data_IF_734648683324
#
_entry.id   IF_734648683324
#
_cell.length_a   1.000
_cell.length_b   1.000
_cell.length_c   1.000
_cell.angle_alpha   90.00
_cell.angle_beta   90.00
_cell.angle_gamma   90.00
#
_symmetry.space_group_name_H-M   'P 1'
#
loop_
_entity.id
_entity.type
_entity.pdbx_description
1 polymer ?
#
# COMPACT_ATOMS: atom_id res chain seq x y z
N UNK A 1 0.95 -10.56 2.61
CA UNK A 1 1.85 -9.20 2.10
C UNK A 1 2.66 -8.91 3.55
N UNK A 2 2.02 -8.14 4.46
CA UNK A 2 2.50 -7.48 5.43
C UNK A 2 2.93 -8.59 6.28
N UNK A 3 2.79 -9.85 6.50
CA UNK A 3 3.44 -11.16 7.20
C UNK A 3 4.82 -10.94 6.83
N UNK A 4 4.89 -11.13 5.31
CA UNK A 4 5.92 -11.47 4.81
C UNK A 4 7.15 -10.37 5.04
N UNK A 5 6.45 -9.03 4.18
CA UNK A 5 7.28 -7.69 4.31
C UNK A 5 8.17 -7.84 6.13
N UNK A 6 6.84 -8.19 6.87
CA UNK A 6 7.37 -7.99 8.59
C UNK A 6 8.23 -8.85 9.05
N UNK A 7 8.47 -10.10 8.36
CA UNK A 7 9.48 -11.64 8.43
C UNK A 7 10.69 -11.01 8.11
N UNK A 8 10.46 -10.32 7.04
CA UNK A 8 12.32 -10.12 6.17
C UNK A 8 12.85 -8.62 6.84
N UNK A 9 12.06 -7.60 7.49
CA UNK A 9 12.27 -6.58 8.16
C UNK A 9 13.11 -7.06 9.17
N UNK A 10 12.32 -8.17 9.81
CA UNK A 10 12.45 -8.85 11.53
C UNK A 10 14.30 -9.51 11.12
N UNK A 11 14.62 -9.69 9.53
CA UNK A 11 16.12 -10.24 9.63
C UNK A 11 17.06 -8.93 9.13
N UNK A 12 16.61 -7.89 9.03
CA UNK A 12 17.59 -6.28 8.93
C UNK A 12 17.95 -6.24 10.33
N UNK A 13 16.73 -5.57 11.09
CA UNK A 13 16.87 -4.94 12.79
C UNK A 13 15.41 -5.16 13.19
N UNK A 14 15.51 -5.46 14.56
CA UNK A 14 14.10 -5.30 14.92
C UNK A 14 13.36 -3.80 15.55
N UNK A 15 14.43 -2.59 15.01
CA UNK A 15 13.87 -1.03 15.10
C UNK A 15 13.13 -1.23 13.29
N UNK A 16 13.60 -1.67 12.22
CA UNK A 16 13.22 -1.66 11.14
C UNK A 16 11.85 -2.64 10.93
N UNK A 17 11.48 -3.79 11.50
CA UNK A 17 10.59 -4.68 11.88
C UNK A 17 9.30 -3.57 12.40
N UNK A 18 9.97 -2.62 13.79
CA UNK A 18 8.80 -1.95 14.60
C UNK A 18 8.43 -0.77 13.69
N UNK A 19 9.57 -0.05 13.01
CA UNK A 19 9.35 0.91 12.16
C UNK A 19 8.37 0.43 10.62
N UNK A 20 8.44 -0.50 10.69
CA UNK A 20 7.45 -1.64 9.65
C UNK A 20 5.95 -1.65 9.72
N UNK A 21 6.19 -2.00 11.26
CA UNK A 21 4.85 -1.99 11.54
C UNK A 21 3.75 -0.75 12.14
N UNK A 22 4.65 0.20 12.62
CA UNK A 22 4.15 1.41 13.14
C UNK A 22 3.95 2.51 11.78
N UNK A 23 4.12 2.07 10.82
CA UNK A 23 3.87 2.72 9.18
C UNK A 23 2.54 2.07 8.83
N UNK A 24 2.65 0.95 8.56
CA UNK A 24 1.21 0.26 8.04
C UNK A 24 0.14 0.96 9.05
N UNK A 25 0.09 0.68 10.04
CA UNK A 25 -0.73 1.28 11.14
C UNK A 25 -1.45 2.43 10.42
N UNK A 26 -0.69 3.44 10.61
CA UNK A 26 -0.56 4.71 9.90
C UNK A 26 -1.06 4.95 8.19
N UNK A 27 -0.65 4.26 8.00
CA UNK A 27 -0.75 3.65 6.18
C UNK A 27 -2.90 3.26 6.01
N UNK A 28 -2.81 2.45 7.46
CA UNK A 28 -3.92 1.97 7.02
C UNK A 28 -5.09 2.96 7.10
N UNK A 29 -4.70 3.77 7.94
CA UNK A 29 -6.12 5.27 7.70
C UNK A 29 -6.05 6.09 6.22
N UNK A 30 -5.06 6.21 5.59
CA UNK A 30 -5.54 6.58 4.15
C UNK A 30 -6.18 5.66 3.61
N UNK A 31 -5.79 4.16 3.55
CA UNK A 31 -6.00 3.47 2.47
C UNK A 31 -7.51 3.17 2.83
N UNK A 32 -7.87 3.07 3.72
CA UNK A 32 -8.93 3.15 4.02
C UNK A 32 -10.20 3.49 3.34
N UNK A 33 -9.75 4.83 3.58
CA UNK A 33 -10.65 6.21 2.13
C UNK A 33 -11.02 4.85 0.35
N UNK A 34 -9.74 4.54 0.19
CA UNK A 34 -10.03 3.62 -0.98
C UNK A 34 -11.03 2.58 -0.84
N UNK A 35 -10.90 1.77 0.31
CA UNK A 35 -12.07 0.91 0.20
C UNK A 35 -13.68 1.53 0.48
N UNK A 36 -14.02 3.09 0.74
CA UNK A 36 -15.13 3.44 0.70
C UNK A 36 -15.68 3.69 -0.61
N UNK A 37 -14.67 3.99 -1.61
CA UNK A 37 -14.56 4.55 -2.72
C UNK A 37 -15.04 3.26 -3.71
N UNK A 38 -13.99 2.06 -3.57
CA UNK A 38 -14.67 0.90 -3.93
C UNK A 38 -16.09 0.39 -3.51
N UNK A 39 -16.23 0.20 -2.10
CA UNK A 39 -17.68 0.02 -1.81
C UNK A 39 -18.51 1.03 -2.77
N UNK A 40 -18.81 2.25 -2.88
CA UNK A 40 -19.45 3.47 -3.69
C UNK A 40 -19.47 2.91 -5.15
N UNK A 41 -18.29 2.79 -5.50
CA UNK A 41 -18.24 1.86 -7.28
C UNK A 41 -19.22 0.66 -7.65
N UNK A 42 -18.64 -0.20 -6.32
CA UNK A 42 -20.04 -1.37 -6.37
C UNK A 42 -21.22 -1.41 -6.33
N UNK A 43 -21.47 -0.28 -5.60
CA UNK A 43 -23.04 0.34 -5.54
C UNK A 43 -23.52 1.10 -6.96
N UNK A 44 -23.05 2.23 -7.20
CA UNK A 44 -23.30 2.78 -8.32
C UNK A 44 -23.45 2.21 -9.58
N UNK A 45 -22.44 1.19 -9.97
CA UNK A 45 -22.43 0.70 -11.15
C UNK A 45 -23.34 -0.16 -11.39
N UNK A 46 -23.43 -1.31 -9.84
CA UNK A 46 -24.02 -2.40 -9.66
C UNK A 46 -25.85 -1.98 -10.23
N UNK A 47 -25.97 -0.90 -9.50
CA UNK A 47 -27.54 -0.44 -9.51
C UNK A 47 -27.70 0.25 -11.16
N UNK A 48 -26.74 0.85 -11.66
CA UNK A 48 -26.75 1.12 -13.00
C UNK A 48 -26.80 -0.50 -14.26
N UNK A 49 -25.84 -1.27 -13.72
CA UNK A 49 -26.22 -2.28 -14.73
C UNK A 49 -27.69 -3.26 -14.17
N UNK A 50 -28.27 -3.15 -12.88
CA UNK A 50 -29.33 -3.70 -12.79
C UNK A 50 -29.81 -3.08 -13.31
N UNK A 51 -30.44 -1.81 -13.28
CA UNK A 51 -31.50 -1.24 -14.58
C UNK A 51 -31.37 -1.39 -16.03
N UNK A 52 -30.37 -2.16 -16.07
CA UNK A 52 -30.01 -2.11 -17.74
C UNK A 52 -29.55 -1.29 -18.33
N UNK A 53 -28.98 0.08 -17.70
CA UNK A 53 -28.23 1.25 -18.28
C UNK A 53 -27.01 1.44 -18.47
N UNK A 54 -26.68 0.38 -19.26
CA UNK A 54 -25.02 0.42 -19.79
C UNK A 54 -24.47 1.77 -20.44
N UNK A 55 -25.16 2.62 -20.69
CA UNK A 55 -24.69 4.18 -20.85
C UNK A 55 -24.64 4.89 -19.68
N UNK A 56 -25.27 5.13 -18.54
CA UNK A 56 -25.08 5.61 -16.93
C UNK A 56 -23.99 4.55 -16.42
N UNK A 57 -24.04 3.63 -16.53
CA UNK A 57 -23.09 2.29 -16.08
C UNK A 57 -21.54 2.71 -16.53
N UNK A 58 -21.31 2.80 -18.12
CA UNK A 58 -20.08 3.45 -18.43
C UNK A 58 -19.21 4.60 -18.47
N UNK A 59 -20.57 5.77 -18.08
CA UNK A 59 -20.40 7.02 -17.55
C UNK A 59 -19.86 7.41 -16.16
N UNK A 60 -20.49 6.05 -14.95
CA UNK A 60 -19.93 6.20 -13.97
C UNK A 60 -18.74 5.51 -13.15
N UNK A 61 -18.66 4.43 -14.44
CA UNK A 61 -16.92 3.90 -14.27
C UNK A 61 -15.53 5.35 -14.87
N UNK A 62 -16.12 5.80 -16.08
CA UNK A 62 -15.27 6.73 -16.21
C UNK A 62 -15.03 8.08 -15.04
N UNK A 63 -16.02 8.17 -14.68
CA UNK A 63 -16.25 9.50 -13.14
C UNK A 63 -15.33 8.86 -12.27
N UNK A 64 -15.87 7.39 -11.83
CA UNK A 64 -15.47 6.62 -11.15
C UNK A 64 -13.81 6.64 -10.93
N UNK A 65 -13.15 6.30 -11.88
CA UNK A 65 -11.57 6.04 -12.24
C UNK A 65 -11.37 7.45 -12.32
N UNK A 66 -11.72 8.32 -12.51
CA UNK A 66 -11.44 10.03 -12.28
C UNK A 66 -10.98 10.68 -11.26
N UNK A 67 -12.31 10.14 -10.38
CA UNK A 67 -12.57 10.67 -9.18
C UNK A 67 -11.75 9.93 -7.84
N UNK A 68 -11.48 8.68 -8.47
CA UNK A 68 -10.51 7.86 -7.76
C UNK A 68 -8.78 8.95 -7.92
N UNK A 69 -8.42 9.06 -9.29
CA UNK A 69 -7.17 9.50 -9.54
C UNK A 69 -7.27 11.22 -8.59
N UNK A 70 -8.37 12.01 -8.54
CA UNK A 70 -8.47 13.05 -7.90
C UNK A 70 -8.04 12.80 -6.14
N UNK A 71 -8.84 11.86 -5.09
CA UNK A 71 -8.82 11.20 -4.51
C UNK A 71 -7.55 10.81 -3.75
N UNK A 72 -6.67 9.84 -4.43
CA UNK A 72 -5.41 9.52 -4.87
C UNK A 72 -4.29 10.92 -4.31
N UNK A 73 -4.49 11.66 -5.29
CA UNK A 73 -3.59 13.30 -5.48
C UNK A 73 -3.60 13.87 -3.89
N UNK A 74 -5.11 14.10 -3.55
CA UNK A 74 -5.20 14.25 -2.03
C UNK A 74 -4.84 13.75 -0.76
N UNK A 75 -4.80 12.25 -0.91
CA UNK A 75 -4.94 11.67 0.01
C UNK A 75 -2.88 11.44 0.11
N UNK A 76 -2.06 11.38 -1.27
CA UNK A 76 -0.72 12.02 -0.86
C UNK A 76 -0.28 13.01 -0.33
N UNK A 77 -0.59 14.51 -0.48
CA UNK A 77 -0.78 15.62 0.03
C UNK A 77 -1.10 15.42 1.17
N UNK A 78 -1.89 14.96 1.90
CA UNK A 78 -2.52 14.84 3.26
C UNK A 78 -1.67 13.76 3.89
N UNK A 79 -1.22 12.60 3.37
CA UNK A 79 -0.39 11.69 3.90
C UNK A 79 0.89 11.93 4.15
N UNK A 80 1.74 12.91 2.97
CA UNK A 80 2.91 14.04 3.39
C UNK A 80 2.72 15.13 4.61
N UNK A 81 1.91 15.20 4.88
CA UNK A 81 1.51 16.80 5.45
C UNK A 81 1.00 15.74 7.31
N UNK A 82 0.24 14.95 7.01
CA UNK A 82 -0.02 14.07 8.43
C UNK A 82 0.86 12.99 9.00
N UNK A 83 1.64 12.40 8.65
CA UNK A 83 2.22 10.92 8.31
C UNK A 83 3.43 11.44 9.60
N UNK A 84 3.82 12.66 9.61
CA UNK A 84 4.79 12.79 10.55
C UNK A 84 4.06 12.72 12.56
N UNK A 85 2.91 13.22 11.95
CA UNK A 85 1.82 13.51 13.43
C UNK A 85 1.36 12.09 13.75
N UNK A 86 0.97 11.68 12.52
CA UNK A 86 0.42 10.12 13.16
C UNK A 86 1.25 9.26 13.69
N UNK A 87 2.41 8.88 13.09
CA UNK A 87 3.62 8.34 14.02
C UNK A 87 3.61 8.58 15.26
N UNK A 88 4.26 10.24 15.21
CA UNK A 88 4.38 10.75 16.78
C UNK A 88 3.34 10.27 17.55
N UNK A 89 2.39 10.26 17.36
CA UNK A 89 0.69 9.93 18.48
C UNK A 89 0.93 7.97 18.43
N UNK A 90 1.22 7.38 17.29
CA UNK A 90 1.84 6.38 17.44
C UNK A 90 2.77 5.57 18.43
N UNK A 91 4.02 6.46 18.15
CA UNK A 91 5.41 5.89 19.10
C UNK A 91 5.76 7.22 19.66
N UNK A 92 6.61 6.86 20.45
CA UNK A 92 8.15 7.61 20.72
C UNK A 92 8.82 7.83 20.39
N UNK A 93 9.48 8.89 20.29
CA UNK A 93 10.94 8.63 19.72
C UNK A 93 11.88 8.21 19.89
N UNK A 94 12.65 7.46 19.04
CA UNK A 94 13.39 6.77 18.65
C UNK A 94 13.67 6.15 17.16
N UNK A 95 14.96 5.28 17.73
CA UNK A 95 15.11 4.98 15.76
C UNK A 95 13.91 3.80 15.14
N UNK A 96 13.20 3.25 15.78
CA UNK A 96 12.21 2.65 15.33
C UNK A 96 11.19 3.46 14.56
N UNK A 97 11.07 4.65 14.82
CA UNK A 97 10.57 5.70 14.58
C UNK A 97 10.89 6.32 13.12
N UNK A 98 12.35 6.52 13.42
CA UNK A 98 13.04 7.07 12.31
C UNK A 98 13.03 6.00 11.03
N UNK A 99 13.13 4.78 11.18
CA UNK A 99 12.73 3.89 10.27
C UNK A 99 11.43 3.83 9.84
N UNK A 100 10.16 4.28 10.72
CA UNK A 100 8.92 4.23 10.28
C UNK A 100 8.71 5.42 9.36
N UNK A 101 9.64 6.72 9.83
CA UNK A 101 9.24 7.44 9.03
C UNK A 101 9.68 7.06 7.46
N UNK A 102 10.80 6.59 7.18
CA UNK A 102 11.73 6.19 5.64
C UNK A 102 10.39 5.32 5.03
N UNK A 103 10.34 4.36 5.94
CA UNK A 103 9.02 3.45 5.09
C UNK A 103 7.61 3.98 4.74
N UNK A 104 7.57 5.20 5.68
CA UNK A 104 5.94 5.77 5.19
C UNK A 104 6.30 6.62 3.56
N UNK A 105 7.28 7.39 3.55
CA UNK A 105 7.90 7.91 2.39
C UNK A 105 7.71 7.24 1.42
N UNK A 106 7.71 5.69 1.43
CA UNK A 106 7.96 4.72 0.35
C UNK A 106 6.65 4.31 -0.30
N UNK A 107 5.77 4.27 1.29
CA UNK A 107 4.34 3.77 1.44
C UNK A 107 3.26 4.78 0.74
N UNK A 108 4.00 6.47 0.96
CA UNK A 108 3.29 7.45 0.24
C UNK A 108 2.73 7.20 -1.17
N UNK A 109 3.96 6.97 -1.54
CA UNK A 109 4.02 7.21 -3.29
C UNK A 109 3.22 5.58 -3.67
N UNK A 110 3.14 4.42 -3.25
CA UNK A 110 2.23 3.57 -3.51
C UNK A 110 0.78 4.00 -3.16
N UNK A 111 0.36 4.93 -2.82
CA UNK A 111 -0.94 5.32 -2.63
C UNK A 111 -1.64 5.37 -3.48
N UNK A 112 -1.75 5.95 -5.11
CA UNK A 112 -2.72 6.12 -5.86
C UNK A 112 -2.76 4.68 -6.32
N UNK A 113 -1.96 3.89 -6.03
CA UNK A 113 -1.84 2.57 -6.80
C UNK A 113 -3.09 1.72 -5.94
N UNK A 114 -3.00 2.08 -4.82
CA UNK A 114 -4.21 1.56 -4.07
C UNK A 114 -5.66 1.59 -3.73
N UNK A 115 -5.44 3.18 -4.30
CA UNK A 115 -6.67 3.92 -4.32
C UNK A 115 -7.40 3.75 -5.83
N UNK A 116 -6.55 3.53 -6.70
CA UNK A 116 -7.13 2.78 -7.94
C UNK A 116 -7.61 1.47 -8.22
N UNK A 117 -6.78 0.41 -7.06
CA UNK A 117 -7.10 -0.95 -7.10
C UNK A 117 -8.22 -0.82 -6.43
N UNK A 118 -8.62 -0.44 -5.48
CA UNK A 118 -9.83 -0.52 -4.82
C UNK A 118 -10.86 0.33 -5.39
N UNK A 119 -10.76 1.26 -6.26
CA UNK A 119 -11.86 1.39 -7.35
C UNK A 119 -12.20 0.62 -8.01
N UNK A 120 -11.42 0.31 -9.19
CA UNK A 120 -11.03 -1.03 -10.13
C UNK A 120 -12.09 -2.40 -9.67
N UNK A 121 -11.80 -2.96 -8.11
CA UNK A 121 -11.73 -3.73 -8.02
C UNK A 121 -13.70 -3.85 -7.05
N UNK A 122 -14.06 -2.41 -7.08
CA UNK A 122 -15.72 -2.02 -6.90
C UNK A 122 -15.86 -2.26 -8.39
N UNK A 123 -15.52 -2.16 -9.26
CA UNK A 123 -16.37 -2.16 -10.85
C UNK A 123 -16.60 -3.34 -10.85
N UNK A 124 -15.21 -4.10 -10.78
CA UNK A 124 -15.32 -5.73 -11.05
C UNK A 124 -16.21 -6.37 -10.10
N UNK A 125 -16.89 -5.75 -9.24
CA UNK A 125 -17.40 -6.62 -8.32
C UNK A 125 -18.89 -6.19 -8.88
N UNK A 126 -18.95 -5.20 -9.11
CA UNK A 126 -20.55 -4.41 -9.77
C UNK A 126 -20.77 -5.44 -10.85
N UNK A 127 -19.87 -5.40 -11.67
CA UNK A 127 -20.17 -6.52 -12.99
C UNK A 127 -20.09 -8.30 -12.71
N UNK A 128 -19.47 -8.85 -11.16
CA UNK A 128 -20.01 -10.00 -10.65
C UNK A 128 -18.86 -10.64 -10.75
N UNK A 129 -17.67 -9.98 -11.15
CA UNK A 129 -16.29 -10.55 -11.56
C UNK A 129 -15.38 -10.51 -10.47
N UNK A 130 -15.32 -11.48 -9.18
CA UNK A 130 -15.06 -11.58 -7.81
C UNK A 130 -13.74 -12.47 -7.58
N UNK A 131 -13.35 -13.03 -9.06
CA UNK A 131 -12.34 -13.95 -9.07
C UNK A 131 -10.94 -13.47 -9.52
N UNK A 132 -10.80 -12.25 -10.94
CA UNK A 132 -10.09 -11.60 -11.07
C UNK A 132 -9.23 -10.14 -10.57
N UNK A 133 -9.61 -9.82 -9.87
CA UNK A 133 -8.52 -9.27 -8.18
C UNK A 133 -8.38 -10.42 -7.55
N UNK A 134 -9.11 -11.27 -6.94
CA UNK A 134 -7.62 -12.63 -6.10
C UNK A 134 -6.71 -13.25 -7.14
N UNK A 135 -6.86 -13.40 -8.11
CA UNK A 135 -5.89 -13.98 -9.27
C UNK A 135 -4.75 -13.21 -9.21
N UNK A 136 -5.06 -11.52 -9.21
CA UNK A 136 -4.00 -10.89 -9.08
C UNK A 136 -3.39 -10.94 -8.17
N UNK A 137 -4.13 -11.03 -6.83
CA UNK A 137 -3.39 -10.87 -5.17
C UNK A 137 -2.73 -11.95 -5.53
N UNK A 138 -3.06 -13.10 -5.88
CA UNK A 138 -2.25 -14.20 -5.64
C UNK A 138 -0.83 -14.53 -6.67
N UNK A 139 -1.18 -13.77 -7.45
CA UNK A 139 0.08 -13.51 -8.27
C UNK A 139 1.12 -12.63 -7.84
N UNK A 140 0.26 -11.31 -7.42
CA UNK A 140 1.11 -10.61 -6.45
C UNK A 140 1.73 -10.86 -5.01
N UNK A 141 1.06 -11.67 -4.43
CA UNK A 141 1.77 -12.43 -3.21
C UNK A 141 2.97 -13.43 -3.64
N UNK A 142 2.88 -14.03 -4.70
CA UNK A 142 3.79 -14.70 -5.38
C UNK A 142 5.01 -14.43 -5.50
N UNK A 143 5.03 -12.99 -6.21
CA UNK A 143 6.12 -11.76 -6.68
C UNK A 143 6.44 -11.68 -5.88
N UNK A 144 5.67 -11.54 -4.78
CA UNK A 144 6.52 -10.36 -3.26
C UNK A 144 7.20 -11.29 -2.50
N UNK A 145 6.94 -12.76 -2.29
CA UNK A 145 7.65 -13.81 -1.89
C UNK A 145 8.83 -13.89 -2.42
N UNK A 146 9.18 -13.70 -3.77
CA UNK A 146 10.23 -14.09 -4.54
C UNK A 146 11.01 -12.60 -4.84
N UNK A 147 10.25 -11.55 -4.57
CA UNK A 147 11.17 -10.16 -4.54
C UNK A 147 11.75 -9.87 -3.57
N UNK A 148 11.26 -9.79 -2.35
CA UNK A 148 11.33 -10.13 -0.89
C UNK A 148 13.22 -10.25 -0.83
N UNK A 149 13.32 -11.58 -0.99
CA UNK A 149 14.82 -12.19 -0.75
C UNK A 149 15.92 -11.58 -1.34
N UNK A 150 15.46 -11.13 -2.83
CA UNK A 150 16.35 -10.48 -3.56
C UNK A 150 16.86 -8.75 -3.40
N UNK A 151 15.77 -7.81 -2.85
CA UNK A 151 15.62 -6.92 -2.45
C UNK A 151 16.18 -6.65 -1.08
N UNK A 152 15.71 -7.27 0.09
CA UNK A 152 16.45 -7.53 0.99
C UNK A 152 18.11 -8.03 1.49
N UNK A 153 18.42 -9.14 0.71
CA UNK A 153 19.62 -9.57 0.70
C UNK A 153 20.48 -8.88 -0.40
N UNK A 154 19.98 -8.48 -1.84
CA UNK A 154 21.11 -8.31 -2.75
C UNK A 154 20.63 -10.04 -3.80
N UNK A 155 20.83 -9.48 -4.93
CA UNK A 155 21.23 -10.66 -5.93
C UNK A 155 22.49 -11.45 -5.48
N UNK A 156 23.30 -12.64 -5.37
CA UNK A 156 24.53 -12.62 -5.18
C UNK A 156 25.21 -12.10 -6.41
N UNK A 157 26.23 -11.67 -5.95
CA UNK A 157 27.17 -11.03 -7.17
C UNK A 157 27.31 -9.42 -7.09
N UNK A 158 26.05 -8.77 -7.35
CA UNK A 158 25.49 -7.23 -7.76
C UNK A 158 25.87 -6.14 -6.52
N UNK A 159 25.29 -6.94 -4.88
CA UNK A 159 25.50 -5.89 -3.90
C UNK A 159 26.28 -6.91 -2.96
N UNK A 160 27.66 -5.49 -2.75
CA UNK A 160 28.38 -6.14 -1.75
C UNK A 160 27.39 -5.70 -0.39
N UNK A 161 27.41 -7.27 0.63
CA UNK A 161 26.90 -7.26 2.06
C UNK A 161 28.05 -5.64 2.87
N UNK A 162 29.30 -5.09 2.47
CA UNK A 162 29.71 -4.67 2.90
C UNK A 162 29.45 -3.34 3.74
N UNK A 163 28.23 -2.63 2.92
CA UNK A 163 27.53 -1.80 3.23
C UNK A 163 26.98 -1.45 4.97
N UNK A 164 25.83 -2.70 5.00
CA UNK A 164 25.51 -2.82 5.98
C UNK A 164 26.07 -2.88 7.45
N UNK A 165 26.87 -4.10 6.97
CA UNK A 165 27.89 -3.97 8.27
C UNK A 165 29.36 -3.07 8.93
N UNK A 166 29.32 -2.09 8.10
CA UNK A 166 30.37 -1.28 8.55
C UNK A 166 29.80 0.15 9.13
N UNK A 167 28.23 -0.15 9.98
CA UNK A 167 27.96 0.69 10.48
C UNK A 167 27.84 0.20 12.17
N UNK A 168 27.66 -1.00 12.05
CA UNK A 168 27.69 -1.54 13.20
C UNK A 168 28.65 -1.89 14.00
N UNK A 169 30.21 -1.79 13.30
CA UNK A 169 31.07 -1.76 13.83
C UNK A 169 32.07 -0.39 14.55
N UNK A 170 31.14 0.68 14.18
CA UNK A 170 31.73 2.07 14.50
C UNK A 170 31.01 2.47 15.81
N UNK A 171 30.73 1.85 16.70
CA UNK A 171 30.25 1.75 18.09
C UNK A 171 30.25 1.23 19.45
N UNK A 172 31.78 0.72 19.14
CA UNK A 172 32.48 0.58 20.27
C UNK A 172 33.09 1.01 20.81
#
# INVERSE_FOLDING_TARGET
>A
YNVVDVFFAGLVSTDAQAGLAISFQAFFIFVTVGFGLGAAMTALVGNAIGRKDDEEASTLVGQGIGFAGLIALLLVAAAYLFAPHLLGLISTDGAYRDAGLRYMKILIVSLPSFVIAYGLNGILQAVGDTVSMQRALIGAFFANLGLNPVLVFGIPGTVSYTHLRAHETSNH
#
